data_IF_933952124665
#
_entry.id   IF_933952124665
#
_cell.length_a   1.000
_cell.length_b   1.000
_cell.length_c   1.000
_cell.angle_alpha   90.00
_cell.angle_beta   90.00
_cell.angle_gamma   90.00
#
_symmetry.space_group_name_H-M   'P 1'
#
loop_
_entity.id
_entity.type
_entity.pdbx_description
1 polymer ?
#
# COMPACT_ATOMS: atom_id res chain seq x y z
N UNK A 1 4.56 -18.53 25.49
CA UNK A 1 3.35 -19.03 25.17
C UNK A 1 3.03 -17.70 24.56
N UNK A 2 2.01 -17.26 23.50
CA UNK A 2 1.67 -16.47 22.50
C UNK A 2 2.47 -15.37 21.85
N UNK A 3 2.79 -15.79 20.83
CA UNK A 3 3.00 -14.78 19.99
C UNK A 3 1.77 -14.48 18.90
N UNK A 4 0.68 -13.53 18.89
CA UNK A 4 -0.62 -12.82 18.29
C UNK A 4 0.22 -12.36 17.15
N UNK A 5 -0.18 -12.95 15.95
CA UNK A 5 0.46 -12.05 14.60
C UNK A 5 -0.28 -11.83 14.13
N UNK A 6 -0.17 -10.35 13.54
CA UNK A 6 -1.16 -9.30 13.86
C UNK A 6 -1.35 -8.80 12.36
N UNK A 7 -1.06 -10.17 11.14
CA UNK A 7 -1.66 -9.11 10.07
C UNK A 7 -2.85 -9.46 9.42
N UNK A 8 -3.78 -8.73 10.41
CA UNK A 8 -4.98 -9.06 9.78
C UNK A 8 -5.97 -7.41 9.65
N UNK A 9 -5.66 -7.27 8.77
CA UNK A 9 -6.47 -5.94 8.25
C UNK A 9 -5.98 -4.97 6.94
N UNK A 10 -5.51 -5.70 5.81
CA UNK A 10 -5.19 -4.63 4.85
C UNK A 10 -6.60 -4.60 3.80
N UNK A 11 -7.64 -4.84 3.90
CA UNK A 11 -8.43 -4.79 2.86
C UNK A 11 -9.68 -3.34 3.46
N UNK A 12 -8.70 -2.49 2.43
CA UNK A 12 -8.71 -0.81 2.26
C UNK A 12 -10.62 -0.69 2.58
N UNK A 13 -11.36 -0.49 3.51
CA UNK A 13 -12.93 -0.36 3.44
C UNK A 13 -13.00 0.85 3.04
N UNK A 14 -14.28 0.34 1.89
CA UNK A 14 -14.61 1.03 1.08
C UNK A 14 -15.49 2.06 1.42
N UNK A 15 -15.96 2.24 2.17
CA UNK A 15 -16.35 3.37 3.71
C UNK A 15 -15.73 3.48 4.61
N UNK A 16 -15.70 5.01 5.14
CA UNK A 16 -15.32 5.47 6.51
C UNK A 16 -15.61 4.87 7.46
N UNK A 17 -14.12 4.73 8.57
CA UNK A 17 -14.56 4.44 9.54
C UNK A 17 -15.52 5.14 10.34
N UNK A 18 -15.96 4.11 11.46
CA UNK A 18 -17.10 4.30 12.90
C UNK A 18 -16.14 5.04 13.27
N UNK A 19 -16.87 5.91 14.18
CA UNK A 19 -16.08 6.98 14.89
C UNK A 19 -17.26 6.74 16.65
N UNK A 20 -16.09 6.91 17.27
CA UNK A 20 -17.37 6.72 19.03
C UNK A 20 -17.96 7.96 18.70
N UNK A 21 -18.78 7.45 19.69
CA UNK A 21 -20.47 8.26 19.84
C UNK A 21 -20.62 8.50 18.51
N UNK A 22 -20.69 8.49 17.09
CA UNK A 22 -21.49 8.60 16.12
C UNK A 22 -21.03 9.74 15.30
N UNK A 23 -21.52 10.11 13.90
CA UNK A 23 -21.60 11.62 13.39
C UNK A 23 -23.15 12.07 13.41
N UNK A 24 -22.82 12.66 14.63
CA UNK A 24 -24.70 14.00 15.14
C UNK A 24 -24.55 14.29 13.67
N UNK A 25 -24.13 15.03 12.99
CA UNK A 25 -24.40 16.17 11.14
C UNK A 25 -24.69 15.56 10.60
N UNK A 26 -25.78 16.02 9.60
CA UNK A 26 -25.86 15.09 7.92
C UNK A 26 -26.39 16.75 7.30
N UNK A 27 -25.36 16.54 6.22
CA UNK A 27 -25.67 17.82 5.04
C UNK A 27 -26.53 16.60 4.47
N UNK A 28 -27.30 17.27 3.64
CA UNK A 28 -27.60 16.62 2.07
C UNK A 28 -27.40 17.25 0.86
N UNK A 29 -27.06 16.72 -0.03
CA UNK A 29 -26.52 17.20 -1.64
C UNK A 29 -27.73 16.67 -2.15
N UNK A 30 -28.28 17.77 -2.78
CA UNK A 30 -28.78 17.41 -4.08
C UNK A 30 -28.17 17.59 -5.44
N UNK A 31 -27.89 16.47 -6.20
CA UNK A 31 -27.16 16.83 -7.73
C UNK A 31 -28.03 16.62 -8.82
N UNK A 32 -27.97 17.09 -10.14
CA UNK A 32 -28.19 16.34 -11.31
C UNK A 32 -28.24 14.90 -12.03
N UNK A 33 -28.74 14.53 -12.57
CA UNK A 33 -28.47 13.23 -13.22
C UNK A 33 -26.77 12.76 -13.30
N UNK A 34 -26.34 14.26 -14.32
CA UNK A 34 -25.33 14.08 -14.77
C UNK A 34 -23.82 14.10 -14.07
N UNK A 35 -24.39 14.48 -12.60
CA UNK A 35 -23.64 15.04 -11.57
C UNK A 35 -23.44 13.81 -10.87
N UNK A 36 -24.42 13.16 -10.44
CA UNK A 36 -24.53 11.65 -9.61
C UNK A 36 -23.96 10.53 -10.93
N UNK A 37 -23.73 10.86 -12.03
CA UNK A 37 -23.08 9.81 -12.80
C UNK A 37 -21.69 9.87 -12.75
N UNK A 38 -21.61 11.48 -12.90
CA UNK A 38 -19.58 11.55 -12.34
C UNK A 38 -19.14 11.37 -11.04
N UNK A 39 -20.22 11.41 -9.90
CA UNK A 39 -20.04 10.79 -8.43
C UNK A 39 -19.41 9.36 -8.58
N UNK A 40 -20.49 8.54 -8.83
CA UNK A 40 -20.70 7.23 -9.33
C UNK A 40 -19.56 6.65 -10.69
N UNK A 41 -18.97 7.34 -11.21
CA UNK A 41 -17.86 7.32 -11.63
C UNK A 41 -16.26 6.85 -10.84
N UNK A 42 -15.93 8.30 -10.24
CA UNK A 42 -15.14 8.96 -9.38
C UNK A 42 -15.14 7.87 -8.07
N UNK A 43 -16.65 7.60 -7.98
CA UNK A 43 -16.41 7.16 -6.21
C UNK A 43 -15.84 5.14 -7.06
N UNK A 44 -16.20 4.59 -8.38
CA UNK A 44 -15.92 3.00 -8.43
C UNK A 44 -14.50 3.42 -9.10
N UNK A 45 -13.84 4.66 -9.24
CA UNK A 45 -12.56 4.74 -9.89
C UNK A 45 -11.76 4.57 -8.71
N UNK A 46 -12.07 5.34 -7.65
CA UNK A 46 -11.40 5.21 -6.48
C UNK A 46 -12.00 4.42 -5.37
N UNK A 47 -13.08 3.70 -5.72
CA UNK A 47 -13.44 1.72 -5.01
C UNK A 47 -13.97 3.01 -3.14
N UNK A 48 -14.29 3.79 -3.77
CA UNK A 48 -15.05 4.58 -2.23
C UNK A 48 -16.42 4.91 -2.52
N UNK A 49 -16.99 5.27 -1.52
CA UNK A 49 -18.14 5.47 -1.05
C UNK A 49 -18.73 6.53 -1.57
N UNK A 50 -19.80 7.71 -2.54
CA UNK A 50 -19.93 9.24 -2.73
C UNK A 50 -19.62 9.34 -1.23
N UNK A 51 -20.26 9.33 -0.05
CA UNK A 51 -20.30 10.18 1.14
C UNK A 51 -19.24 10.03 1.85
N UNK A 52 -17.73 9.43 1.40
CA UNK A 52 -16.67 9.33 1.71
C UNK A 52 -15.86 10.04 0.63
N UNK A 53 -15.79 10.01 -0.93
CA UNK A 53 -15.49 10.96 -1.93
C UNK A 53 -15.61 12.32 -2.01
N UNK A 54 -17.26 12.87 -1.47
CA UNK A 54 -17.52 14.63 -1.27
C UNK A 54 -16.61 14.61 -0.14
N UNK A 55 -16.24 13.88 1.31
CA UNK A 55 -15.92 14.64 2.77
C UNK A 55 -14.59 14.74 2.24
N UNK A 56 -13.55 13.68 1.76
CA UNK A 56 -12.28 13.60 1.39
C UNK A 56 -11.86 15.01 0.53
N UNK A 57 -12.85 14.90 -0.54
CA UNK A 57 -11.99 16.08 -1.49
C UNK A 57 -12.53 17.69 -0.92
N UNK A 58 -13.67 17.91 -0.13
CA UNK A 58 -13.94 18.80 0.65
C UNK A 58 -13.01 19.59 1.70
N UNK A 59 -12.73 18.12 2.33
CA UNK A 59 -11.54 18.23 3.50
C UNK A 59 -10.39 18.53 3.57
N UNK A 60 -9.80 17.88 2.18
CA UNK A 60 -8.21 17.63 2.02
C UNK A 60 -8.18 19.75 1.32
N UNK A 61 -7.41 19.97 2.12
CA UNK A 61 -7.41 21.01 2.15
C UNK A 61 -5.41 21.50 1.06
N UNK A 62 -4.76 19.79 1.43
CA UNK A 62 -3.71 20.08 0.54
C UNK A 62 -3.64 19.08 -0.72
N UNK A 63 -4.58 19.45 -1.69
CA UNK A 63 -4.01 18.52 -2.86
C UNK A 63 -2.76 17.95 -3.12
N UNK A 64 -1.95 16.95 -2.55
CA UNK A 64 -0.96 16.68 -2.78
C UNK A 64 -0.86 16.85 -4.28
N UNK A 65 -0.06 17.35 -4.53
CA UNK A 65 0.63 17.81 -6.41
C UNK A 65 0.71 16.68 -6.93
N UNK A 66 0.40 16.17 -8.27
CA UNK A 66 0.75 15.36 -8.89
C UNK A 66 1.79 15.05 -9.13
N UNK A 67 3.11 16.14 -9.23
CA UNK A 67 4.32 15.57 -8.46
C UNK A 67 4.66 14.86 -7.30
N UNK A 68 3.88 15.06 -5.64
CA UNK A 68 4.11 14.28 -4.83
C UNK A 68 3.23 12.85 -4.95
N UNK A 69 2.13 12.84 -5.66
CA UNK A 69 2.10 11.48 -6.14
C UNK A 69 2.66 10.67 -7.35
N UNK A 70 3.15 11.41 -7.74
CA UNK A 70 4.24 10.49 -8.75
C UNK A 70 4.97 10.38 -8.15
N UNK A 71 6.00 10.82 -7.23
CA UNK A 71 6.76 10.52 -6.18
C UNK A 71 6.36 9.20 -5.81
N UNK A 72 5.19 9.31 -4.45
CA UNK A 72 4.67 7.68 -3.95
C UNK A 72 5.01 7.12 -4.76
N UNK A 73 4.46 7.22 -6.27
CA UNK A 73 4.19 6.11 -6.80
C UNK A 73 5.66 5.62 -7.61
N UNK A 74 6.34 6.16 -7.47
CA UNK A 74 7.89 5.91 -8.44
C UNK A 74 8.38 5.06 -6.95
N UNK A 75 8.17 5.78 -5.55
CA UNK A 75 8.76 4.90 -4.30
C UNK A 75 8.21 3.70 -4.02
N UNK A 76 6.57 3.33 -4.12
CA UNK A 76 6.35 2.18 -4.61
C UNK A 76 6.76 1.40 -5.50
N UNK A 77 6.97 1.41 -6.45
CA UNK A 77 7.55 0.66 -8.08
C UNK A 77 9.19 0.77 -7.64
N UNK A 78 9.93 1.58 -6.74
CA UNK A 78 11.09 0.94 -6.16
C UNK A 78 10.98 -0.08 -5.27
N UNK A 79 10.41 -0.03 -4.46
CA UNK A 79 10.30 -0.75 -3.32
C UNK A 79 9.98 -2.40 -4.30
N UNK A 80 9.07 -2.31 -5.04
CA UNK A 80 8.43 -3.95 -5.84
C UNK A 80 9.67 -4.16 -6.93
N UNK A 81 10.66 -3.48 -7.10
CA UNK A 81 11.82 -3.97 -8.10
C UNK A 81 12.36 -4.42 -6.98
N UNK A 82 12.93 -3.89 -5.92
CA UNK A 82 13.74 -4.61 -4.68
C UNK A 82 13.10 -5.85 -4.07
N UNK A 83 11.45 -5.87 -3.84
CA UNK A 83 11.86 -7.67 -3.25
C UNK A 83 11.55 -8.28 -4.51
N UNK A 84 11.67 -8.08 -6.44
CA UNK A 84 11.56 -8.91 -6.73
C UNK A 84 12.73 -9.08 -7.06
N UNK A 85 13.95 -8.68 -6.59
CA UNK A 85 15.66 -9.01 -6.72
C UNK A 85 15.74 -10.12 -5.63
N UNK A 86 15.10 -9.71 -4.54
CA UNK A 86 15.43 -10.73 -3.98
C UNK A 86 14.63 -12.19 -4.00
N UNK A 87 13.45 -12.05 -3.80
CA UNK A 87 12.82 -13.14 -4.75
C UNK A 87 13.73 -14.05 -5.92
N UNK A 88 14.01 -13.31 -6.16
CA UNK A 88 14.72 -14.33 -7.69
C UNK A 88 16.02 -15.07 -6.84
N UNK A 89 16.85 -13.59 -6.09
CA UNK A 89 18.10 -14.48 -5.57
C UNK A 89 17.54 -15.61 -4.63
N UNK A 90 17.17 -15.67 -4.08
CA UNK A 90 16.36 -16.84 -2.93
C UNK A 90 16.02 -18.18 -3.97
N UNK A 91 15.35 -17.57 -4.98
CA UNK A 91 14.39 -18.67 -5.63
C UNK A 91 16.13 -19.57 -7.00
N UNK A 92 16.93 -18.98 -6.75
CA UNK A 92 17.87 -18.92 -7.56
C UNK A 92 18.99 -20.22 -6.79
N UNK A 93 18.97 -19.55 -5.27
CA UNK A 93 19.51 -20.60 -4.37
C UNK A 93 18.93 -21.58 -3.99
N UNK A 94 17.61 -21.90 -4.25
CA UNK A 94 16.64 -23.09 -3.99
C UNK A 94 16.77 -23.82 -5.39
N UNK A 95 16.68 -23.33 -6.60
CA UNK A 95 16.96 -24.33 -7.62
C UNK A 95 18.29 -24.91 -7.60
N UNK A 96 18.70 -24.25 -7.45
CA UNK A 96 20.66 -24.86 -7.36
C UNK A 96 20.92 -25.96 -6.43
N UNK A 97 20.42 -25.59 -4.79
CA UNK A 97 20.58 -26.63 -3.87
C UNK A 97 19.63 -27.77 -4.49
N UNK A 98 18.22 -27.70 -4.84
CA UNK A 98 17.40 -28.99 -5.49
C UNK A 98 18.31 -29.37 -6.67
N UNK A 99 18.91 -28.88 -6.97
CA UNK A 99 19.31 -29.86 -8.42
C UNK A 99 21.23 -30.20 -8.04
N UNK A 100 21.62 -29.80 -7.46
CA UNK A 100 23.26 -30.62 -7.10
C UNK A 100 23.10 -30.71 -5.61
N UNK A 101 22.05 -31.09 -4.60
CA UNK A 101 21.78 -31.18 -3.32
C UNK A 101 23.20 -30.54 -2.03
N UNK A 102 23.97 -29.35 -2.99
CA UNK A 102 24.74 -28.93 -2.32
C UNK A 102 24.31 -26.75 -1.74
N UNK A 103 24.62 -26.58 -1.16
CA UNK A 103 24.67 -25.14 -1.30
C UNK A 103 24.80 -24.04 -1.81
N UNK A 104 25.11 -23.38 -2.52
CA UNK A 104 26.18 -22.97 -4.06
C UNK A 104 27.08 -21.45 -2.80
N UNK A 105 28.29 -21.69 -2.78
CA UNK A 105 29.24 -20.83 -2.31
C UNK A 105 28.71 -19.21 -2.29
N UNK A 106 27.57 -18.80 -3.19
CA UNK A 106 27.49 -17.79 -3.55
C UNK A 106 26.04 -17.49 -2.73
N UNK A 107 25.76 -18.39 -2.52
CA UNK A 107 24.17 -18.39 -1.55
C UNK A 107 24.34 -16.98 -0.04
N UNK A 108 25.40 -17.33 0.89
CA UNK A 108 25.78 -16.32 1.88
C UNK A 108 25.55 -14.80 1.42
N UNK A 109 26.25 -14.62 0.52
CA UNK A 109 26.15 -13.31 0.03
C UNK A 109 24.85 -13.01 -0.46
N UNK A 110 24.09 -14.11 -1.35
CA UNK A 110 22.91 -13.67 -1.92
C UNK A 110 21.94 -13.46 -0.55
N UNK A 111 21.91 -14.08 0.39
CA UNK A 111 21.31 -14.06 1.70
C UNK A 111 21.13 -12.74 2.25
N UNK A 112 22.76 -12.17 2.59
CA UNK A 112 22.75 -10.73 2.98
C UNK A 112 22.62 -9.61 2.31
N UNK A 113 23.09 -9.90 0.96
CA UNK A 113 22.16 -8.71 0.13
C UNK A 113 20.62 -9.45 0.07
N UNK A 114 19.70 -10.19 0.06
CA UNK A 114 18.61 -10.19 0.89
C UNK A 114 18.00 -9.53 2.13
N UNK A 115 18.49 -10.42 3.23
CA UNK A 115 18.83 -9.22 3.91
C UNK A 115 19.22 -7.42 4.36
N UNK A 116 20.00 -6.93 3.71
CA UNK A 116 20.13 -4.97 3.40
C UNK A 116 19.06 -4.86 2.52
N UNK A 117 18.45 -5.42 1.54
CA UNK A 117 17.13 -5.01 1.19
C UNK A 117 15.99 -5.04 1.82
N UNK A 118 15.93 -6.00 2.46
CA UNK A 118 14.59 -6.02 3.81
C UNK A 118 14.84 -4.80 4.59
N UNK A 119 15.97 -4.82 5.25
CA UNK A 119 16.09 -3.95 6.12
C UNK A 119 16.16 -2.32 5.09
N UNK A 120 16.40 -1.76 4.27
CA UNK A 120 16.13 -0.74 3.32
C UNK A 120 14.33 -0.64 3.11
N UNK A 121 13.78 -1.88 3.14
CA UNK A 121 12.18 -1.81 2.68
C UNK A 121 12.01 -0.99 4.52
N UNK A 122 12.19 -1.37 5.33
CA UNK A 122 11.53 -1.82 6.63
C UNK A 122 12.11 0.08 6.84
N UNK A 123 13.01 0.77 6.23
CA UNK A 123 13.36 2.18 6.99
C UNK A 123 12.84 2.91 5.76
N UNK A 124 11.89 2.30 4.57
CA UNK A 124 11.29 3.36 3.77
C UNK A 124 10.07 3.14 4.14
N UNK A 125 9.71 2.10 4.52
CA UNK A 125 8.28 2.14 5.24
C UNK A 125 7.78 3.31 6.34
N UNK A 126 8.80 2.89 7.27
CA UNK A 126 8.65 3.50 8.71
C UNK A 126 8.62 5.31 7.96
N UNK A 127 9.53 6.06 7.19
CA UNK A 127 10.13 7.02 7.12
C UNK A 127 8.39 7.88 6.01
N UNK A 128 7.82 6.70 5.41
CA UNK A 128 6.61 7.06 4.93
C UNK A 128 5.31 6.94 5.76
N UNK A 129 5.38 5.93 7.10
CA UNK A 129 4.24 6.49 8.00
C UNK A 129 4.47 7.65 8.54
N UNK A 130 5.77 8.15 9.15
CA UNK A 130 6.24 9.18 9.62
C UNK A 130 6.14 10.56 9.62
N UNK A 131 5.07 10.44 8.00
CA UNK A 131 4.77 12.25 7.57
C UNK A 131 2.85 12.11 7.99
#
# INVERSE_FOLDING_TARGET
>A
MSEGNGFAGWKSRRRRANVDGGRMHRHEVKVSPEEEAQLLALAEKHRVTIPRLLIEAALNEDSESPSERRDQFMQLSNLQRLIGSVANNINQIARHANSTGEVPPDAAPAIAHARSVIIRIDRQLADMAGR
#
